data_IF_472201567581
#
_entry.id   IF_472201567581
#
_cell.length_a   1.000
_cell.length_b   1.000
_cell.length_c   1.000
_cell.angle_alpha   90.00
_cell.angle_beta   90.00
_cell.angle_gamma   90.00
#
_symmetry.space_group_name_H-M   'P 1'
#
loop_
_entity.id
_entity.type
_entity.pdbx_description
1 polymer ?
#
# COMPACT_ATOMS: atom_id res chain seq x y z
N UNK A 1 2.90 10.40 6.83
CA UNK A 1 3.84 10.47 5.79
C UNK A 1 3.84 9.51 4.76
N UNK A 2 4.18 10.31 3.69
CA UNK A 2 3.88 9.55 2.06
C UNK A 2 5.37 8.32 1.81
N UNK A 3 5.32 7.00 1.47
CA UNK A 3 5.99 6.23 0.51
C UNK A 3 6.18 5.76 -0.45
N UNK A 4 7.42 5.67 -1.15
CA UNK A 4 7.01 5.65 -2.58
C UNK A 4 6.85 4.05 -2.68
N UNK A 5 6.46 3.58 -4.09
CA UNK A 5 6.69 2.22 -4.18
C UNK A 5 7.94 1.31 -3.81
N UNK A 6 8.83 1.92 -4.38
CA UNK A 6 10.53 1.92 -3.92
C UNK A 6 10.38 1.59 -2.75
N UNK A 7 10.33 2.80 -1.80
CA UNK A 7 10.37 2.52 -0.05
C UNK A 7 9.14 1.18 0.24
N UNK A 8 8.34 1.22 0.12
CA UNK A 8 7.59 0.35 0.53
C UNK A 8 7.70 -1.22 -0.08
N UNK A 9 8.57 -1.59 -1.10
CA UNK A 9 9.48 -2.83 -1.66
C UNK A 9 10.31 -2.50 -0.70
N UNK A 10 11.52 -1.65 -0.47
CA UNK A 10 12.54 -2.19 0.24
C UNK A 10 12.43 -2.30 1.70
N UNK A 11 11.16 -1.42 2.75
CA UNK A 11 10.76 -2.02 3.47
C UNK A 11 9.78 -3.17 3.95
N UNK A 12 9.20 -3.79 3.03
CA UNK A 12 8.33 -4.59 3.19
C UNK A 12 9.37 -6.61 2.72
N UNK A 13 10.48 -6.22 2.61
CA UNK A 13 11.46 -7.50 1.54
C UNK A 13 12.37 -7.80 1.34
N UNK A 14 13.36 -8.27 2.36
CA UNK A 14 14.19 -8.74 2.35
C UNK A 14 14.99 -9.05 1.44
N UNK A 15 14.68 -9.70 0.10
CA UNK A 15 15.02 -9.92 -0.66
C UNK A 15 14.21 -9.56 -2.30
N UNK A 16 14.37 -8.34 -2.53
CA UNK A 16 13.80 -7.49 -3.96
C UNK A 16 13.50 -8.73 -5.25
N UNK A 17 14.48 -9.53 -4.98
CA UNK A 17 14.61 -9.90 -6.36
C UNK A 17 13.40 -10.43 -7.60
N UNK A 18 13.63 -9.65 -8.84
CA UNK A 18 12.44 -9.75 -9.55
C UNK A 18 11.13 -8.88 -9.16
N UNK A 19 11.25 -8.50 -8.28
CA UNK A 19 9.93 -7.39 -7.96
C UNK A 19 9.63 -5.94 -8.42
N UNK A 20 8.72 -5.89 -9.41
CA UNK A 20 8.56 -4.39 -9.60
C UNK A 20 7.77 -3.53 -8.70
N UNK A 21 7.51 -2.83 -9.03
CA UNK A 21 7.19 -1.61 -8.14
C UNK A 21 5.24 -1.98 -8.31
N UNK A 22 5.09 -2.59 -9.62
CA UNK A 22 3.60 -2.80 -9.66
C UNK A 22 3.32 -3.60 -9.09
N UNK A 23 3.67 -4.15 -8.25
CA UNK A 23 3.59 -5.61 -7.29
C UNK A 23 2.89 -4.73 -5.89
N UNK A 24 3.35 -3.75 -5.42
CA UNK A 24 2.79 -2.85 -4.66
C UNK A 24 1.63 -2.46 -4.75
N UNK A 25 1.02 -2.38 -6.17
CA UNK A 25 -0.02 -1.93 -6.51
C UNK A 25 -1.46 -2.94 -6.28
N UNK A 26 -0.96 -4.42 -6.62
CA UNK A 26 -1.71 -5.58 -6.38
C UNK A 26 -1.44 -5.95 -4.74
N UNK A 27 -0.97 -5.64 -3.91
CA UNK A 27 -0.28 -5.98 -2.38
C UNK A 27 -1.44 -5.21 -2.06
N UNK A 28 -1.22 -3.46 -2.10
CA UNK A 28 -2.49 -2.26 -1.96
C UNK A 28 -3.86 -2.70 -1.97
N UNK A 29 -4.47 -3.39 -2.76
CA UNK A 29 -5.76 -3.87 -3.22
C UNK A 29 -6.36 -4.80 -3.16
N UNK A 30 -5.07 -5.83 -2.55
CA UNK A 30 -5.63 -7.17 -1.73
C UNK A 30 -5.73 -6.70 -0.34
N UNK A 31 -5.16 -5.68 0.54
CA UNK A 31 -4.94 -5.17 1.86
C UNK A 31 -6.01 -4.29 1.37
N UNK A 32 -6.69 -3.14 1.18
CA UNK A 32 -8.15 -2.85 0.85
C UNK A 32 -9.22 -3.64 1.16
N UNK A 33 -9.26 -4.80 0.07
CA UNK A 33 -9.74 -5.65 0.35
C UNK A 33 -10.55 -6.23 1.56
N UNK A 34 -9.28 -6.88 2.16
CA UNK A 34 -9.18 -7.32 3.23
C UNK A 34 -9.93 -6.86 4.45
N UNK A 35 -9.43 -5.32 4.32
CA UNK A 35 -9.47 -4.04 5.50
C UNK A 35 -11.05 -3.68 5.09
N UNK A 36 -12.00 -3.54 4.32
CA UNK A 36 -12.84 -3.38 3.81
C UNK A 36 -13.98 -4.70 4.32
N UNK A 37 -13.53 -6.19 4.74
CA UNK A 37 -14.64 -6.91 4.69
C UNK A 37 -14.37 -6.66 6.40
N UNK A 38 -13.83 -5.88 7.17
CA UNK A 38 -13.66 -5.36 8.64
C UNK A 38 -14.28 -4.65 9.21
N UNK A 39 -13.87 -3.38 8.60
CA UNK A 39 -14.66 -1.97 8.49
C UNK A 39 -15.25 -1.74 7.12
N UNK A 40 -15.96 -2.08 6.18
CA UNK A 40 -16.61 -1.28 5.11
C UNK A 40 -16.79 -0.47 4.78
N UNK A 41 -16.79 0.71 6.19
CA UNK A 41 -16.70 2.68 5.65
C UNK A 41 -15.13 3.40 5.63
N UNK A 42 -14.29 1.93 6.23
CA UNK A 42 -13.45 2.60 6.75
C UNK A 42 -12.42 2.60 4.82
N UNK A 43 -11.12 4.03 4.71
CA UNK A 43 -10.20 3.74 3.41
C UNK A 43 -9.21 4.21 3.89
N UNK A 44 -8.66 3.82 5.06
CA UNK A 44 -7.15 4.05 5.52
C UNK A 44 -5.97 4.29 4.97
N UNK A 45 -6.08 3.57 3.56
CA UNK A 45 -4.58 3.76 2.53
C UNK A 45 -5.25 4.97 1.76
N UNK A 46 -4.59 6.43 1.73
CA UNK A 46 -4.58 7.39 0.75
C UNK A 46 -3.59 7.14 -0.39
N UNK A 47 -4.11 7.23 -1.66
CA UNK A 47 -3.06 7.09 -2.95
C UNK A 47 -2.61 8.35 -3.41
N UNK A 48 -1.46 8.50 -3.66
CA UNK A 48 -0.80 9.35 -4.40
C UNK A 48 -0.49 9.36 -5.44
N UNK A 49 -1.53 9.78 -6.58
CA UNK A 49 -0.82 9.71 -7.87
C UNK A 49 0.32 10.26 -8.19
N UNK A 50 1.30 9.11 -8.99
CA UNK A 50 2.26 9.58 -9.39
C UNK A 50 3.67 9.48 -7.83
N UNK A 51 3.04 9.47 -7.00
CA UNK A 51 4.14 9.65 -5.76
C UNK A 51 3.45 7.95 -4.89
N UNK A 52 2.96 7.70 -4.79
CA UNK A 52 2.76 6.38 -3.67
C UNK A 52 1.64 6.27 -2.54
N UNK A 53 1.92 5.89 -1.69
CA UNK A 53 0.71 5.71 -0.64
C UNK A 53 0.83 5.98 0.82
N UNK A 54 0.20 6.35 1.71
CA UNK A 54 -0.37 6.95 2.96
C UNK A 54 -0.99 6.23 3.79
N UNK A 55 -1.13 6.16 4.97
CA UNK A 55 -1.79 6.11 6.13
C UNK A 55 -2.75 7.18 6.58
N UNK A 56 -3.84 7.11 6.55
CA UNK A 56 -4.72 8.29 7.01
C UNK A 56 -5.18 7.63 8.84
N UNK A 57 -4.77 8.51 9.50
CA UNK A 57 -4.32 8.27 11.07
C UNK A 57 -5.97 8.19 11.48
N UNK A 58 -6.72 6.90 11.95
CA UNK A 58 -7.87 7.16 12.41
C UNK A 58 -8.89 6.85 11.73
N UNK A 59 -8.78 6.35 10.80
CA UNK A 59 -10.06 5.90 9.49
C UNK A 59 -10.40 4.84 9.75
#
# INVERSE_FOLDING_TARGET
RVFTRAQLLEHGWDNPDHRLERTIDSHIKSLRGKLHKIKPDADPICTHRGVGYSLIPGA
#
